data_IF_418513431276
#
_entry.id   IF_418513431276
#
_cell.length_a   1.000
_cell.length_b   1.000
_cell.length_c   1.000
_cell.angle_alpha   90.00
_cell.angle_beta   90.00
_cell.angle_gamma   90.00
#
_symmetry.space_group_name_H-M   'P 1'
#
loop_
_entity.id
_entity.type
_entity.pdbx_description
1 polymer ?
#
# COMPACT_ATOMS: atom_id res chain seq x y z
N UNK A 1 21.87 -85.51 1.11
CA UNK A 1 20.60 -85.54 1.75
C UNK A 1 20.57 -83.93 1.69
N UNK A 2 20.01 -82.44 0.61
CA UNK A 2 20.59 -81.41 1.15
C UNK A 2 19.31 -80.42 1.23
N UNK A 3 18.95 -80.50 2.29
CA UNK A 3 17.30 -79.48 2.95
C UNK A 3 17.90 -78.04 2.09
N UNK A 4 16.80 -77.87 1.08
CA UNK A 4 16.35 -76.55 0.48
C UNK A 4 15.34 -76.03 1.51
N UNK A 5 16.15 -74.91 1.97
CA UNK A 5 15.66 -73.94 2.77
C UNK A 5 14.79 -72.52 1.96
N UNK A 6 13.61 -72.39 2.02
CA UNK A 6 12.74 -71.48 1.28
C UNK A 6 13.01 -70.56 1.97
N UNK A 7 13.32 -69.22 1.80
CA UNK A 7 13.06 -68.05 2.56
C UNK A 7 11.76 -67.11 1.87
N UNK A 8 10.60 -67.43 2.49
CA UNK A 8 9.59 -66.42 2.23
C UNK A 8 10.17 -65.49 2.45
N UNK A 9 10.38 -64.22 1.18
CA UNK A 9 10.03 -63.08 1.77
C UNK A 9 9.06 -61.98 1.46
N UNK A 10 8.74 -61.57 3.08
CA UNK A 10 7.37 -60.52 2.73
C UNK A 10 7.97 -59.27 2.20
N UNK A 11 7.48 -58.81 1.26
CA UNK A 11 7.34 -57.67 0.89
C UNK A 11 6.49 -57.06 1.47
N UNK A 12 6.69 -55.78 2.19
CA UNK A 12 6.14 -54.84 2.89
C UNK A 12 5.70 -53.86 1.19
N UNK A 13 4.48 -54.19 0.68
CA UNK A 13 4.10 -53.25 0.19
C UNK A 13 3.61 -52.15 0.94
N UNK A 14 4.35 -50.82 1.10
CA UNK A 14 3.63 -49.58 1.32
C UNK A 14 2.49 -49.29 0.14
N UNK A 15 1.34 -49.01 0.75
CA UNK A 15 0.28 -48.86 0.39
C UNK A 15 0.25 -47.14 0.60
N UNK A 16 1.04 -46.91 -0.66
CA UNK A 16 0.45 -45.23 -0.87
C UNK A 16 -0.92 -44.89 -0.98
N UNK A 17 -1.28 -44.31 -0.12
CA UNK A 17 -3.01 -44.07 0.02
C UNK A 17 -3.37 -43.11 -1.23
N UNK A 18 -4.22 -43.29 -1.63
CA UNK A 18 -4.58 -42.34 -3.12
C UNK A 18 -4.69 -40.86 -2.66
N UNK A 19 -3.82 -39.88 -3.52
CA UNK A 19 -3.83 -38.79 -3.21
C UNK A 19 -5.25 -37.86 -3.91
N UNK A 20 -5.70 -37.06 -3.83
CA UNK A 20 -6.53 -36.20 -4.56
C UNK A 20 -6.01 -35.70 -5.73
N UNK A 21 -6.64 -35.81 -6.84
CA UNK A 21 -5.82 -35.04 -8.16
C UNK A 21 -6.41 -32.84 -8.37
N UNK A 22 -6.76 -33.01 -7.02
CA UNK A 22 -6.96 -31.22 -7.02
C UNK A 22 -6.17 -30.52 -5.51
N UNK A 23 -5.23 -29.75 -6.12
CA UNK A 23 -4.27 -28.97 -5.51
C UNK A 23 -4.91 -27.64 -5.19
N UNK A 24 -5.26 -27.31 -3.89
CA UNK A 24 -5.90 -25.87 -3.40
C UNK A 24 -5.05 -24.98 -3.25
N UNK A 25 -4.86 -23.83 -4.49
CA UNK A 25 -3.98 -22.52 -4.40
C UNK A 25 -4.48 -21.58 -4.45
N UNK A 26 -2.99 -20.86 -4.23
CA UNK A 26 -3.93 -18.78 -4.60
C UNK A 26 -5.08 -18.70 -3.47
N UNK A 27 -4.17 -18.76 -2.19
CA UNK A 27 -4.99 -18.72 -0.67
C UNK A 27 -5.22 -17.34 -0.73
N UNK A 28 -6.03 -16.62 -0.35
CA UNK A 28 -6.14 -14.92 -0.16
C UNK A 28 -7.62 -14.98 1.28
N UNK A 29 -6.84 -14.07 2.15
CA UNK A 29 -7.72 -13.53 3.07
C UNK A 29 -8.17 -12.09 2.59
N UNK A 30 -9.49 -12.16 2.97
CA UNK A 30 -10.36 -10.72 2.75
C UNK A 30 -10.15 -10.40 0.87
N UNK A 31 -10.05 -11.06 0.11
CA UNK A 31 -9.68 -11.00 -1.78
C UNK A 31 -7.75 -10.60 -1.89
N UNK A 32 -7.29 -10.73 -0.68
CA UNK A 32 -5.50 -10.60 -1.20
C UNK A 32 -4.88 -11.63 -0.99
N UNK A 33 -3.65 -11.66 -1.40
CA UNK A 33 -2.73 -12.54 -0.74
C UNK A 33 -2.13 -12.35 0.02
N UNK A 34 -1.50 -13.06 1.12
CA UNK A 34 -0.63 -13.04 2.11
C UNK A 34 -0.97 -11.30 2.77
N UNK A 35 -1.96 -10.47 3.35
CA UNK A 35 -2.43 -9.13 3.39
C UNK A 35 -1.79 -8.92 4.57
N UNK A 36 -0.72 -7.25 4.62
CA UNK A 36 -0.19 -6.90 5.88
C UNK A 36 -0.85 -6.60 6.70
N UNK A 37 -2.31 -6.27 6.64
CA UNK A 37 -3.61 -5.68 7.58
C UNK A 37 -4.60 -6.00 6.96
N UNK A 38 -5.81 -6.76 8.34
CA UNK A 38 -6.71 -7.39 8.03
C UNK A 38 -7.32 -6.37 9.26
N UNK A 39 -8.68 -5.85 9.18
CA UNK A 39 -9.26 -5.16 10.23
C UNK A 39 -10.95 -5.91 10.55
N UNK A 40 -10.90 -7.01 9.60
CA UNK A 40 -12.43 -7.74 9.93
C UNK A 40 -12.17 -9.25 11.00
N UNK A 41 -12.56 -9.00 12.48
CA UNK A 41 -12.40 -10.11 13.19
C UNK A 41 -13.03 -11.21 12.87
N UNK A 42 -13.63 -11.92 11.66
CA UNK A 42 -13.84 -12.75 11.12
C UNK A 42 -13.78 -12.89 9.11
N UNK A 43 -13.05 -12.82 9.05
CA UNK A 43 -12.18 -12.83 7.71
C UNK A 43 -12.85 -13.79 7.23
N UNK A 44 -12.94 -13.44 5.83
CA UNK A 44 -13.36 -15.12 4.81
C UNK A 44 -12.02 -15.23 4.19
N UNK A 45 -11.80 -15.96 3.99
CA UNK A 45 -10.33 -17.35 3.36
C UNK A 45 -11.45 -18.13 1.79
N UNK A 46 -10.07 -17.76 0.69
CA UNK A 46 -10.59 -18.02 -0.07
C UNK A 46 -9.77 -18.99 -1.08
N UNK A 47 -9.43 -20.37 -1.97
CA UNK A 47 -8.94 -20.73 -2.64
C UNK A 47 -8.77 -21.30 -3.71
N UNK A 48 -8.30 -21.43 -4.94
CA UNK A 48 -8.90 -22.29 -6.07
C UNK A 48 -8.27 -23.41 -6.23
N UNK A 49 -9.45 -24.27 -6.78
CA UNK A 49 -9.08 -25.71 -7.29
C UNK A 49 -8.59 -25.87 -8.34
N UNK A 50 -7.14 -26.63 -8.21
CA UNK A 50 -5.95 -26.72 -9.40
C UNK A 50 -6.93 -28.46 -9.65
N UNK A 51 -7.00 -28.33 -10.49
CA UNK A 51 -6.94 -30.37 -11.08
C UNK A 51 -5.19 -30.56 -11.28
N UNK A 52 -5.07 -31.79 -11.88
CA UNK A 52 -3.65 -32.64 -12.63
C UNK A 52 -4.03 -32.12 -14.02
N UNK A 53 -2.64 -32.25 -14.69
CA UNK A 53 -2.64 -32.16 -15.95
C UNK A 53 -3.52 -33.17 -16.55
N UNK A 54 -4.47 -33.08 -17.71
CA UNK A 54 -5.21 -33.52 -18.13
C UNK A 54 -6.80 -34.35 -17.34
N UNK A 55 -6.98 -33.92 -16.44
CA UNK A 55 -7.81 -34.31 -15.36
C UNK A 55 -9.10 -33.04 -15.61
N UNK A 56 -10.26 -34.00 -15.79
CA UNK A 56 -10.94 -33.24 -15.89
C UNK A 56 -12.61 -33.49 -15.43
N UNK A 57 -13.46 -32.48 -14.83
CA UNK A 57 -14.63 -33.04 -14.65
C UNK A 57 -14.56 -33.03 -12.67
N UNK A 58 -13.04 -32.58 -12.33
CA UNK A 58 -13.39 -32.66 -10.41
C UNK A 58 -13.94 -31.35 -10.23
N UNK A 59 -14.81 -31.55 -8.78
CA UNK A 59 -15.46 -30.59 -8.07
C UNK A 59 -14.33 -31.40 -7.04
N UNK A 60 -14.77 -30.38 -5.80
CA UNK A 60 -14.64 -30.33 -4.25
C UNK A 60 -15.98 -30.85 -3.69
N UNK A 61 -15.74 -31.70 -2.87
CA UNK A 61 -16.91 -32.00 -2.45
C UNK A 61 -16.93 -31.83 -0.43
N UNK A 62 -15.88 -31.57 0.06
CA UNK A 62 -15.80 -30.93 1.18
C UNK A 62 -13.95 -30.35 1.77
N UNK A 63 -14.02 -29.53 2.48
CA UNK A 63 -12.44 -28.89 2.78
C UNK A 63 -12.09 -29.07 4.02
N UNK A 64 -11.33 -28.89 4.47
CA UNK A 64 -10.50 -28.48 6.17
C UNK A 64 -10.06 -27.71 5.94
N UNK A 65 -9.82 -26.18 6.76
CA UNK A 65 -9.13 -25.15 7.11
C UNK A 65 -8.52 -25.64 8.53
N UNK A 66 -7.36 -24.79 8.50
CA UNK A 66 -6.45 -24.99 9.61
C UNK A 66 -5.68 -23.52 9.73
N UNK A 67 -5.73 -22.82 11.08
CA UNK A 67 -5.50 -21.84 11.47
C UNK A 67 -4.49 -21.84 12.73
N UNK A 68 -3.06 -21.03 12.56
CA UNK A 68 -2.27 -20.55 13.81
C UNK A 68 -2.01 -19.15 14.08
N UNK A 69 -1.19 -19.19 15.05
CA UNK A 69 -0.37 -18.17 15.50
C UNK A 69 0.53 -18.31 14.87
N UNK A 70 1.29 -19.04 14.44
CA UNK A 70 2.72 -19.05 14.15
C UNK A 70 2.75 -20.40 12.68
N UNK A 71 3.50 -20.69 11.84
CA UNK A 71 4.07 -21.97 10.90
C UNK A 71 3.97 -23.07 11.27
N UNK A 72 4.82 -22.76 12.79
CA UNK A 72 5.24 -23.70 13.24
C UNK A 72 4.22 -24.76 13.96
N UNK A 73 3.27 -24.07 14.61
CA UNK A 73 1.80 -24.74 15.21
C UNK A 73 0.68 -24.89 13.99
N UNK A 74 0.97 -25.01 12.73
CA UNK A 74 -0.34 -25.47 11.40
C UNK A 74 -0.91 -26.88 11.78
N UNK A 75 0.08 -27.48 12.14
CA UNK A 75 -0.11 -29.03 12.91
C UNK A 75 -0.98 -29.51 13.97
N UNK A 76 -0.76 -28.74 14.55
CA UNK A 76 -1.47 -28.46 16.45
C UNK A 76 -1.83 -27.01 15.81
N UNK A 77 -3.20 -26.22 15.00
CA UNK A 77 -3.45 -25.36 14.95
C UNK A 77 -3.90 -24.75 16.68
N UNK A 78 -3.67 -23.21 16.85
CA UNK A 78 -4.21 -22.94 18.32
C UNK A 78 -5.38 -22.06 18.01
N UNK A 79 -5.48 -21.71 16.72
CA UNK A 79 -6.77 -20.54 16.49
C UNK A 79 -8.18 -21.01 15.67
N UNK A 80 -7.79 -22.31 14.59
CA UNK A 80 -8.71 -23.05 14.17
C UNK A 80 -8.91 -23.90 13.49
N UNK A 81 -9.48 -24.84 13.63
CA UNK A 81 -9.53 -26.14 12.50
C UNK A 81 -11.18 -26.35 12.70
N UNK A 82 -11.28 -26.47 11.49
CA UNK A 82 -12.82 -26.54 11.03
C UNK A 82 -13.41 -28.23 10.61
N UNK A 83 -12.61 -29.15 11.37
CA UNK A 83 -12.73 -30.25 10.95
C UNK A 83 -13.04 -30.70 9.05
N UNK A 84 -13.39 -31.63 8.80
CA UNK A 84 -13.55 -31.95 7.79
C UNK A 84 -15.23 -31.07 7.41
N UNK A 85 -14.96 -30.43 6.92
CA UNK A 85 -16.90 -29.77 6.19
C UNK A 85 -17.30 -29.92 4.47
N UNK A 86 -18.56 -30.65 4.71
CA UNK A 86 -18.84 -31.19 3.88
C UNK A 86 -19.69 -30.14 2.69
N UNK A 87 -18.41 -29.81 1.62
CA UNK A 87 -19.12 -28.21 0.47
C UNK A 87 -18.38 -27.92 -0.66
N UNK A 88 -18.71 -27.69 -1.48
CA UNK A 88 -17.97 -27.38 -2.56
C UNK A 88 -17.73 -25.95 -2.27
N UNK A 89 -18.00 -25.14 -1.39
CA UNK A 89 -17.61 -23.62 -1.16
C UNK A 89 -15.90 -23.73 -1.13
N UNK A 90 -15.35 -22.78 -1.79
CA UNK A 90 -13.78 -22.40 -1.76
C UNK A 90 -13.27 -21.05 -1.64
N UNK A 91 -14.74 -20.08 -2.00
CA UNK A 91 -14.66 -18.58 -1.77
C UNK A 91 -15.37 -17.85 -0.74
N UNK A 92 -14.86 -17.18 0.21
CA UNK A 92 -15.31 -16.65 1.10
C UNK A 92 -16.08 -17.68 2.33
N UNK A 93 -15.13 -18.42 3.03
CA UNK A 93 -14.91 -19.14 3.86
C UNK A 93 -14.85 -17.92 5.21
N UNK A 94 -15.94 -17.89 5.52
CA UNK A 94 -15.74 -17.09 7.14
C UNK A 94 -14.75 -18.35 8.24
N UNK A 95 -13.63 -16.98 8.91
CA UNK A 95 -13.63 -17.47 10.11
C UNK A 95 -14.07 -17.99 11.02
N UNK A 96 -14.17 -19.10 11.90
CA UNK A 96 -14.59 -19.08 12.69
C UNK A 96 -14.15 -19.72 13.87
N UNK A 97 -12.64 -19.62 14.29
CA UNK A 97 -12.22 -19.70 15.26
C UNK A 97 -12.18 -19.07 16.30
N UNK A 98 -10.82 -18.79 17.43
CA UNK A 98 -10.60 -18.04 18.21
C UNK A 98 -11.01 -16.72 17.84
N UNK A 99 -11.36 -15.66 18.69
CA UNK A 99 -11.13 -14.06 18.67
C UNK A 99 -9.72 -13.65 18.06
N UNK A 100 -9.49 -12.76 17.25
CA UNK A 100 -8.41 -12.62 16.93
C UNK A 100 -8.16 -11.40 17.73
N UNK A 101 -7.17 -10.60 17.70
CA UNK A 101 -6.64 -9.38 18.77
C UNK A 101 -5.81 -8.36 17.60
N UNK A 102 -5.52 -7.27 17.65
CA UNK A 102 -5.18 -6.51 17.24
C UNK A 102 -3.46 -6.54 16.62
N UNK A 103 -3.00 -6.66 16.07
CA UNK A 103 -1.62 -7.16 14.96
C UNK A 103 -1.58 -8.26 15.35
N UNK A 104 -2.31 -9.38 15.57
CA UNK A 104 -2.33 -10.36 15.21
C UNK A 104 -1.37 -11.41 14.43
N UNK A 105 -0.85 -11.71 13.83
CA UNK A 105 0.00 -12.58 13.09
C UNK A 105 -0.82 -14.28 13.09
N UNK A 106 -1.43 -14.49 11.79
CA UNK A 106 -2.25 -15.70 11.58
C UNK A 106 -2.00 -16.78 10.17
N UNK A 107 -1.42 -17.95 10.34
CA UNK A 107 -1.41 -18.97 9.47
C UNK A 107 -2.37 -19.62 8.74
N UNK A 108 -2.07 -20.09 7.86
CA UNK A 108 -2.87 -21.08 7.72
C UNK A 108 -3.09 -21.65 6.22
N UNK A 109 -3.69 -23.08 6.31
CA UNK A 109 -3.78 -23.93 5.42
C UNK A 109 -5.42 -24.31 5.09
N UNK A 110 -5.32 -24.85 4.21
CA UNK A 110 -6.64 -25.62 3.70
C UNK A 110 -6.36 -27.43 2.81
N UNK A 111 -7.11 -27.83 2.96
CA UNK A 111 -6.99 -28.85 2.20
C UNK A 111 -8.52 -29.59 1.31
N UNK A 112 -8.39 -29.98 0.44
CA UNK A 112 -10.09 -30.32 0.07
C UNK A 112 -10.23 -31.53 -0.45
N UNK A 113 -11.34 -32.53 -0.47
CA UNK A 113 -11.77 -33.65 -0.75
C UNK A 113 -12.16 -33.56 -2.13
N UNK A 114 -11.79 -34.60 -2.96
CA UNK A 114 -12.16 -34.51 -4.70
C UNK A 114 -13.58 -35.21 -4.73
N UNK A 115 -14.12 -35.42 -5.58
CA UNK A 115 -15.51 -36.20 -6.21
C UNK A 115 -15.30 -37.35 -5.78
N UNK A 116 -14.51 -38.13 -5.90
CA UNK A 116 -14.33 -39.49 -5.40
C UNK A 116 -13.74 -39.89 -4.01
N UNK A 117 -14.04 -38.45 -3.21
CA UNK A 117 -13.97 -39.00 -1.59
C UNK A 117 -12.46 -38.67 -1.43
N UNK A 118 -11.10 -38.37 -2.19
CA UNK A 118 -9.92 -38.34 -1.80
C UNK A 118 -9.33 -36.97 -1.20
N UNK A 119 -9.14 -37.10 -0.26
CA UNK A 119 -7.83 -35.97 0.42
C UNK A 119 -7.07 -35.45 -0.40
N UNK A 120 -6.74 -34.28 -0.83
CA UNK A 120 -5.66 -33.43 -1.00
C UNK A 120 -4.32 -33.12 -0.07
N UNK A 121 -3.30 -33.12 -0.15
CA UNK A 121 -1.97 -32.70 0.93
C UNK A 121 -2.43 -31.25 1.01
N UNK A 122 -2.31 -30.74 2.01
CA UNK A 122 -2.38 -29.47 2.65
C UNK A 122 -1.92 -28.28 1.20
N UNK A 123 -2.45 -27.28 1.20
CA UNK A 123 -1.58 -26.10 0.75
C UNK A 123 -0.27 -25.85 1.44
N UNK A 124 0.34 -24.98 0.27
CA UNK A 124 1.13 -23.88 0.81
C UNK A 124 0.56 -23.13 1.80
N UNK A 125 1.26 -22.35 3.08
CA UNK A 125 1.28 -21.64 4.23
C UNK A 125 0.36 -20.72 3.31
N UNK A 126 -0.66 -19.64 3.65
CA UNK A 126 -0.94 -18.03 3.15
C UNK A 126 -0.62 -17.75 4.88
N UNK A 127 -0.71 -16.55 4.85
CA UNK A 127 -0.92 -15.32 6.21
C UNK A 127 -1.77 -14.17 5.82
N UNK A 128 -2.29 -13.89 7.11
CA UNK A 128 -2.13 -12.42 7.62
C UNK A 128 -1.72 -11.65 8.83
N UNK A 129 -2.27 -10.56 8.55
CA UNK A 129 -1.90 -10.13 10.41
C UNK A 129 -2.84 -8.98 10.36
N UNK A 130 -3.49 -8.89 11.62
CA UNK A 130 -4.90 -8.20 12.40
C UNK A 130 -4.27 -7.10 11.77
N UNK A 131 -5.11 -5.99 11.58
CA UNK A 131 -5.01 -4.34 11.85
C UNK A 131 -5.19 -4.01 13.31
N UNK A 132 -5.11 -2.76 13.72
CA UNK A 132 -5.88 -2.16 14.69
C UNK A 132 -7.39 -2.50 14.62
N UNK A 133 -7.91 -3.12 15.82
CA UNK A 133 -9.52 -3.60 15.87
C UNK A 133 -9.91 -2.79 16.70
N UNK A 134 -9.33 -1.76 17.45
CA UNK A 134 -9.96 -0.75 18.51
C UNK A 134 -9.52 0.48 18.12
N UNK A 135 -10.24 1.71 18.54
CA UNK A 135 -9.54 2.87 18.13
C UNK A 135 -8.37 3.43 19.45
N UNK A 136 -8.46 2.77 20.54
CA UNK A 136 -7.41 2.97 21.58
C UNK A 136 -6.57 2.29 21.26
N UNK A 137 -6.60 1.53 20.47
CA UNK A 137 -5.02 0.55 19.39
C UNK A 137 -4.30 1.67 19.09
N UNK A 138 -4.93 3.13 18.68
CA UNK A 138 -3.87 4.21 17.71
C UNK A 138 -3.42 5.34 19.02
N UNK A 139 -2.33 5.61 18.93
CA UNK A 139 -1.79 6.08 19.83
C UNK A 139 -1.15 7.33 19.36
N UNK A 140 -1.59 7.40 18.05
CA UNK A 140 -0.51 8.41 16.82
C UNK A 140 -1.66 9.73 17.04
N UNK A 141 -1.03 10.81 16.37
CA UNK A 141 -2.03 12.10 16.27
C UNK A 141 -2.00 12.29 14.71
N UNK A 142 -2.99 13.28 14.53
CA UNK A 142 -3.18 14.01 13.22
C UNK A 142 -2.34 15.03 13.27
N UNK A 143 -0.77 14.99 12.08
CA UNK A 143 0.34 15.66 12.01
C UNK A 143 -0.41 16.59 10.81
N UNK A 144 0.23 17.39 9.91
CA UNK A 144 0.37 18.12 8.72
C UNK A 144 1.08 19.61 8.78
N UNK A 145 1.92 19.93 8.08
CA UNK A 145 2.42 20.98 7.82
C UNK A 145 1.94 22.23 8.54
N UNK A 146 2.92 23.07 8.81
CA UNK A 146 2.19 24.40 9.89
C UNK A 146 2.14 25.47 9.17
N UNK A 147 2.18 25.29 7.47
CA UNK A 147 1.96 26.88 6.80
C UNK A 147 0.69 25.97 5.45
N UNK A 148 0.36 25.09 6.23
CA UNK A 148 -0.94 24.82 5.50
C UNK A 148 -1.95 24.81 6.78
N UNK A 149 -3.10 25.66 6.20
CA UNK A 149 -4.25 25.27 7.15
C UNK A 149 -5.29 24.36 6.69
N UNK A 150 -6.42 24.39 8.00
CA UNK A 150 -6.95 22.78 7.61
C UNK A 150 -8.15 22.76 6.38
N UNK A 151 -8.24 24.47 5.51
CA UNK A 151 -9.06 24.25 4.63
C UNK A 151 -9.04 23.87 3.28
N UNK A 152 -9.95 23.44 2.43
CA UNK A 152 -9.53 22.81 0.81
C UNK A 152 -8.76 24.21 0.20
N UNK A 153 -8.10 23.58 -0.73
CA UNK A 153 -7.85 24.39 -1.78
C UNK A 153 -9.16 25.12 -2.42
N UNK A 154 -9.22 26.50 -3.06
CA UNK A 154 -10.36 26.98 -3.58
C UNK A 154 -10.52 25.97 -4.78
N UNK A 155 -11.91 25.72 -5.33
CA UNK A 155 -12.02 25.57 -6.08
C UNK A 155 -11.70 26.51 -7.53
N UNK A 156 -11.31 26.14 -9.10
CA UNK A 156 -10.85 26.98 -10.61
C UNK A 156 -12.22 27.31 -10.58
N UNK A 157 -12.24 28.65 -10.78
CA UNK A 157 -13.49 29.41 -11.56
C UNK A 157 -13.02 29.34 -13.15
N UNK A 158 -14.58 29.04 -13.69
CA UNK A 158 -14.56 28.95 -14.88
C UNK A 158 -14.84 27.74 -16.02
N UNK A 159 -15.50 26.85 -15.27
CA UNK A 159 -16.07 25.42 -16.04
C UNK A 159 -14.92 24.44 -15.80
N UNK A 160 -15.48 23.18 -15.56
CA UNK A 160 -14.56 22.02 -15.60
C UNK A 160 -13.24 22.08 -16.06
N UNK A 161 -12.98 22.43 -17.14
CA UNK A 161 -11.73 22.44 -17.43
C UNK A 161 -10.43 23.89 -16.77
N UNK A 162 -11.30 24.67 -16.22
CA UNK A 162 -10.77 25.66 -15.68
C UNK A 162 -9.29 24.97 -14.53
N UNK A 163 -8.47 25.49 -14.50
CA UNK A 163 -7.06 25.10 -13.69
C UNK A 163 -7.08 26.35 -12.63
N UNK A 164 -6.72 26.15 -11.74
CA UNK A 164 -6.57 26.76 -10.13
C UNK A 164 -5.79 28.23 -10.69
N UNK A 165 -5.97 29.06 -10.09
CA UNK A 165 -5.01 30.21 -10.41
C UNK A 165 -4.19 30.17 -9.45
N UNK A 166 -4.19 29.96 -8.32
CA UNK A 166 -2.95 29.26 -7.34
C UNK A 166 -2.72 28.14 -7.06
N UNK A 167 -1.86 27.47 -7.01
CA UNK A 167 -1.85 26.17 -6.36
C UNK A 167 -1.38 26.43 -5.03
N UNK A 168 -1.78 25.41 -4.14
CA UNK A 168 -1.41 25.03 -2.59
C UNK A 168 -0.12 25.84 -2.19
N UNK A 169 0.45 25.36 -1.23
CA UNK A 169 1.91 25.24 -0.89
C UNK A 169 2.67 24.55 -1.08
N UNK A 170 3.62 24.12 -1.03
CA UNK A 170 4.48 22.98 -1.62
C UNK A 170 4.03 21.92 -0.86
N UNK A 171 4.48 20.46 -1.18
CA UNK A 171 3.98 19.54 -0.55
C UNK A 171 5.03 19.52 0.92
N UNK A 172 4.53 19.12 1.72
CA UNK A 172 5.88 18.95 3.13
C UNK A 172 6.38 17.54 3.03
N UNK A 173 7.84 17.84 3.73
CA UNK A 173 8.33 16.90 4.23
C UNK A 173 8.46 17.04 5.82
N UNK A 174 7.39 15.49 6.44
CA UNK A 174 8.23 15.38 7.78
C UNK A 174 8.82 14.74 8.47
N UNK A 175 9.24 14.28 9.18
CA UNK A 175 10.05 13.53 9.88
C UNK A 175 10.09 13.75 11.50
N UNK A 176 10.70 12.45 12.09
CA UNK A 176 10.85 12.48 13.55
C UNK A 176 12.15 11.24 13.94
N UNK A 177 13.38 12.19 14.42
CA UNK A 177 14.41 10.73 15.15
C UNK A 177 13.54 9.90 15.96
N UNK A 178 14.39 8.63 16.16
CA UNK A 178 14.20 8.00 17.35
C UNK A 178 15.36 7.27 17.56
N UNK A 179 15.19 6.40 18.96
CA UNK A 179 16.40 5.26 19.19
C UNK A 179 15.93 4.30 19.28
N UNK A 180 16.21 3.09 19.30
CA UNK A 180 16.04 1.65 19.47
C UNK A 180 17.43 0.92 20.20
N UNK A 181 17.53 1.14 21.53
CA UNK A 181 18.67 0.24 21.96
C UNK A 181 18.50 -1.35 22.34
N UNK A 182 17.68 -1.62 22.02
CA UNK A 182 16.94 -2.86 22.09
C UNK A 182 17.22 -4.20 20.94
N UNK A 183 16.79 -5.16 21.55
CA UNK A 183 17.20 -6.46 20.13
C UNK A 183 15.63 -6.40 19.74
N UNK A 184 15.51 -6.36 18.46
CA UNK A 184 13.95 -6.30 17.95
C UNK A 184 13.49 -7.29 17.25
N UNK A 185 12.00 -7.53 17.96
CA UNK A 185 12.07 -9.24 17.06
C UNK A 185 10.70 -8.60 16.07
N UNK A 186 9.93 -7.34 16.18
CA UNK A 186 8.96 -7.11 15.37
C UNK A 186 8.74 -5.52 15.32
N UNK A 187 8.95 -5.00 13.90
CA UNK A 187 8.16 -3.78 13.57
C UNK A 187 7.90 -3.39 12.34
N UNK A 188 6.54 -2.99 13.06
CA UNK A 188 5.07 -2.95 11.66
C UNK A 188 4.45 -0.84 12.02
N UNK A 189 4.62 -0.71 11.03
CA UNK A 189 4.43 0.97 10.83
C UNK A 189 3.16 0.55 10.13
N UNK A 190 1.74 1.35 11.27
CA UNK A 190 0.36 1.34 10.25
C UNK A 190 0.77 2.63 10.09
N UNK A 191 0.32 2.87 9.01
CA UNK A 191 0.35 4.34 8.50
C UNK A 191 -0.90 4.58 7.66
N UNK A 192 -1.31 6.05 7.47
CA UNK A 192 -2.27 6.85 6.29
C UNK A 192 -1.47 8.59 5.66
N UNK A 193 -2.48 8.93 4.93
CA UNK A 193 -2.52 9.98 4.38
C UNK A 193 -3.91 10.06 4.04
N UNK A 194 -4.02 11.63 4.47
CA UNK A 194 -5.00 12.54 3.99
C UNK A 194 -4.63 13.09 2.17
N UNK A 195 -5.01 12.70 1.58
CA UNK A 195 -4.21 12.40 0.42
C UNK A 195 -3.22 11.41 -0.06
N UNK A 196 -2.14 11.78 -0.63
CA UNK A 196 -1.19 10.42 -0.94
C UNK A 196 -0.06 10.80 0.04
N UNK A 197 0.55 9.58 0.10
CA UNK A 197 1.69 9.38 1.13
C UNK A 197 2.61 9.00 0.74
N UNK A 198 4.01 8.97 1.32
CA UNK A 198 5.12 8.11 1.20
C UNK A 198 5.73 7.99 2.38
N UNK A 199 5.83 6.69 2.90
CA UNK A 199 6.76 6.57 4.10
C UNK A 199 8.02 6.38 3.69
N UNK A 200 9.28 6.75 5.02
CA UNK A 200 10.61 6.69 4.68
C UNK A 200 10.61 6.25 6.07
N UNK A 201 11.99 5.57 6.13
CA UNK A 201 12.76 5.45 7.25
C UNK A 201 13.96 4.95 6.67
N UNK A 202 15.43 5.68 7.65
CA UNK A 202 16.47 5.62 7.17
C UNK A 202 17.32 5.72 5.73
N UNK A 203 16.41 6.93 5.08
CA UNK A 203 16.70 7.62 3.58
C UNK A 203 16.07 6.49 2.75
N UNK A 204 15.47 5.32 3.25
CA UNK A 204 14.53 4.61 2.38
C UNK A 204 13.67 4.62 2.31
N UNK A 205 12.74 4.60 0.60
CA UNK A 205 11.17 4.24 1.22
C UNK A 205 10.84 3.20 1.65
N UNK A 206 10.17 2.98 2.40
CA UNK A 206 9.29 1.60 3.16
C UNK A 206 7.76 1.59 2.22
N UNK A 207 8.17 0.09 1.51
CA UNK A 207 7.21 -0.50 0.81
C UNK A 207 6.91 -0.44 -1.03
N UNK A 208 6.46 -0.50 -1.89
CA UNK A 208 6.80 -0.11 -3.15
C UNK A 208 5.61 0.34 -3.78
N UNK A 209 4.56 0.32 -2.84
CA UNK A 209 3.07 0.89 -3.01
C UNK A 209 3.27 2.52 -3.67
N UNK A 210 2.56 2.64 -4.25
CA UNK A 210 2.17 4.09 -5.08
C UNK A 210 1.07 4.82 -4.99
N UNK A 211 0.62 6.08 -4.91
CA UNK A 211 -0.48 6.52 -5.12
C UNK A 211 -1.72 6.12 -4.26
N UNK A 212 -0.65 5.85 -2.42
CA UNK A 212 -1.53 5.32 -1.68
C UNK A 212 -2.01 6.40 -0.76
N UNK A 213 -3.25 6.03 -0.14
CA UNK A 213 -4.23 5.05 0.25
C UNK A 213 -4.79 5.36 -1.03
N UNK A 214 -5.82 4.60 -1.52
CA UNK A 214 -7.01 4.25 -2.22
C UNK A 214 -8.46 5.69 -1.90
N UNK A 215 -8.51 6.26 -2.83
CA UNK A 215 -9.55 7.42 -2.52
C UNK A 215 -10.85 6.52 -1.88
N UNK A 216 -11.16 7.35 -0.77
CA UNK A 216 -12.60 6.84 -0.05
C UNK A 216 -13.53 8.48 -0.14
N UNK A 217 -14.82 7.08 0.65
CA UNK A 217 -15.26 9.18 1.18
C UNK A 217 -14.89 9.30 2.83
N UNK A 218 -14.36 10.55 2.61
CA UNK A 218 -13.88 10.99 3.96
C UNK A 218 -14.27 11.88 5.19
N UNK A 219 -15.67 12.00 4.50
CA UNK A 219 -16.93 12.73 5.48
C UNK A 219 -17.56 13.27 4.42
N UNK A 220 -18.90 13.78 5.00
CA UNK A 220 -19.92 14.66 3.93
C UNK A 220 -19.29 15.89 2.77
N UNK A 221 -19.68 15.50 2.11
CA UNK A 221 -18.73 15.92 0.45
C UNK A 221 -19.30 17.64 0.86
N UNK A 222 -18.33 18.80 0.83
CA UNK A 222 -19.16 19.60 0.54
C UNK A 222 -19.38 20.06 -1.09
N UNK A 223 -20.25 20.87 -1.00
CA UNK A 223 -20.65 21.41 -2.54
C UNK A 223 -20.86 20.12 -3.42
N UNK A 224 -21.31 19.33 -3.42
CA UNK A 224 -21.26 18.67 -4.56
C UNK A 224 -22.19 19.01 -5.97
N UNK A 225 -22.31 19.23 -7.20
CA UNK A 225 -23.05 19.46 -7.84
C UNK A 225 -24.36 17.82 -7.64
N UNK A 226 -25.30 18.86 -8.02
CA UNK A 226 -26.50 18.02 -7.98
C UNK A 226 -26.73 16.60 -9.02
N UNK A 227 -25.76 17.13 -9.90
CA UNK A 227 -25.96 15.91 -11.47
C UNK A 227 -25.05 15.44 -11.45
N UNK A 228 -23.45 15.03 -10.51
CA UNK A 228 -22.98 14.34 -9.86
C UNK A 228 -22.83 13.56 -8.58
N UNK A 229 -24.11 13.20 -8.16
CA UNK A 229 -24.47 12.66 -6.78
C UNK A 229 -25.07 11.11 -6.92
N UNK A 230 -23.78 10.22 -6.86
CA UNK A 230 -23.96 8.94 -6.41
C UNK A 230 -24.53 8.43 -5.26
N UNK A 231 -24.51 9.20 -4.30
CA UNK A 231 -24.47 8.85 -2.78
C UNK A 231 -25.89 9.50 -2.10
N UNK A 232 -26.86 8.82 -1.56
CA UNK A 232 -27.78 9.38 -0.87
C UNK A 232 -27.10 10.70 0.16
N UNK A 233 -27.81 11.63 0.27
CA UNK A 233 -27.32 12.58 1.85
C UNK A 233 -27.38 11.97 3.28
N UNK A 234 -27.93 10.83 3.14
CA UNK A 234 -28.01 10.25 4.56
C UNK A 234 -26.94 8.95 4.50
N UNK A 235 -25.85 9.04 3.39
CA UNK A 235 -24.83 8.38 3.59
C UNK A 235 -23.64 8.76 4.68
N UNK A 236 -23.43 7.71 5.58
CA UNK A 236 -23.13 8.08 6.78
C UNK A 236 -21.72 7.33 7.41
N UNK A 237 -21.09 6.18 6.50
CA UNK A 237 -20.11 5.03 6.76
C UNK A 237 -18.70 5.73 5.96
N UNK A 238 -18.53 6.69 6.42
CA UNK A 238 -17.16 7.39 6.01
C UNK A 238 -16.03 6.42 6.62
N UNK A 239 -14.86 6.25 5.51
CA UNK A 239 -13.76 5.73 5.89
C UNK A 239 -12.53 6.59 5.54
N UNK A 240 -11.29 5.97 6.55
CA UNK A 240 -10.15 6.51 5.88
C UNK A 240 -9.00 4.98 5.91
N UNK A 241 -8.57 4.95 4.81
CA UNK A 241 -7.97 3.13 4.76
C UNK A 241 -6.37 3.77 4.69
N UNK A 242 -5.92 2.76 5.96
CA UNK A 242 -4.46 3.04 6.46
C UNK A 242 -4.13 1.21 5.96
N UNK A 243 -2.60 1.35 6.37
CA UNK A 243 -2.01 0.29 5.18
C UNK A 243 -0.95 -0.36 6.47
N UNK A 244 -0.40 -1.15 6.53
CA UNK A 244 0.64 -1.79 7.20
C UNK A 244 1.67 -2.38 6.78
N UNK A 245 3.29 -1.69 7.11
CA UNK A 245 4.54 -2.14 6.30
C UNK A 245 5.39 -2.51 7.52
N UNK A 246 6.60 -3.69 7.13
CA UNK A 246 7.29 -4.45 7.93
C UNK A 246 8.49 -3.47 7.92
N UNK A 247 8.89 -2.92 9.06
CA UNK A 247 9.86 -2.26 8.88
C UNK A 247 11.52 -2.73 9.39
N UNK A 248 11.17 -4.23 9.21
CA UNK A 248 12.33 -4.95 9.94
C UNK A 248 13.95 -4.72 9.89
N UNK A 249 14.40 -4.94 7.90
CA UNK A 249 15.06 -4.90 7.55
C UNK A 249 15.32 -3.46 6.95
N UNK A 250 14.72 -2.55 7.64
CA UNK A 250 15.33 -1.02 7.01
C UNK A 250 15.68 -0.37 8.38
N UNK A 251 15.12 -1.32 9.53
CA UNK A 251 15.19 -0.33 11.31
C UNK A 251 16.95 -0.56 12.06
N UNK A 252 17.48 0.15 12.04
CA UNK A 252 18.93 0.41 12.47
C UNK A 252 18.86 -0.27 14.31
N UNK A 253 20.11 -0.79 15.04
CA UNK A 253 19.89 -0.60 16.16
C UNK A 253 20.60 0.79 16.29
N UNK A 254 20.33 1.65 17.27
CA UNK A 254 20.67 3.09 17.59
C UNK A 254 19.72 3.89 17.09
N UNK A 255 20.15 4.96 16.49
CA UNK A 255 19.81 5.91 16.07
C UNK A 255 19.02 5.83 14.74
N UNK A 256 17.29 5.93 14.33
CA UNK A 256 16.66 5.84 12.95
C UNK A 256 16.01 7.17 12.83
N UNK A 257 15.38 6.95 11.64
CA UNK A 257 14.52 8.36 11.64
C UNK A 257 13.60 8.28 10.59
N UNK A 258 12.55 8.26 11.12
CA UNK A 258 11.38 8.27 10.09
C UNK A 258 10.62 9.53 9.47
N UNK A 259 10.37 9.19 7.82
CA UNK A 259 9.80 10.50 7.63
C UNK A 259 8.36 10.09 6.67
N UNK A 260 7.94 11.19 6.26
CA UNK A 260 6.79 11.11 5.36
C UNK A 260 6.73 12.38 4.12
N UNK A 261 6.26 12.06 2.89
CA UNK A 261 5.63 13.18 2.09
C UNK A 261 4.35 12.56 1.85
N UNK A 262 3.43 13.97 2.25
CA UNK A 262 2.38 14.06 1.52
C UNK A 262 2.35 14.90 0.38
N UNK A 263 0.62 14.39 -0.71
CA UNK A 263 0.46 15.26 -1.78
C UNK A 263 -1.30 15.15 -1.36
N UNK A 264 -1.92 16.21 -2.36
CA UNK A 264 -2.82 16.35 -2.27
C UNK A 264 -3.87 15.20 -3.07
N UNK A 265 -3.46 14.53 -3.32
CA UNK A 265 -4.48 13.39 -4.08
C UNK A 265 -5.84 13.37 -4.67
N UNK A 266 -6.88 12.92 -4.27
CA UNK A 266 -8.07 12.57 -4.13
C UNK A 266 -8.91 13.63 -2.62
N UNK A 267 -7.97 13.79 -2.01
CA UNK A 267 -8.41 14.51 -0.91
C UNK A 267 -8.59 15.81 -0.98
N UNK A 268 -8.21 16.65 -1.28
CA UNK A 268 -7.61 18.24 -1.96
C UNK A 268 -7.32 18.07 -3.32
N UNK A 269 -7.80 17.91 -4.42
CA UNK A 269 -7.89 17.74 -5.94
C UNK A 269 -7.93 18.93 -6.51
N UNK A 270 -8.47 19.48 -5.61
CA UNK A 270 -8.64 21.46 -6.25
C UNK A 270 -9.65 21.77 -7.67
N UNK A 271 -10.58 20.37 -7.90
CA UNK A 271 -10.87 20.37 -9.45
C UNK A 271 -12.39 20.87 -8.86
N UNK A 272 -12.90 21.36 -10.52
CA UNK A 272 -14.15 22.02 -10.20
C UNK A 272 -15.56 21.34 -9.93
N UNK A 273 -15.44 19.69 -9.92
CA UNK A 273 -16.44 19.12 -9.95
C UNK A 273 -15.91 18.03 -8.98
N UNK A 274 -14.66 17.99 -8.54
CA UNK A 274 -14.16 17.07 -7.32
C UNK A 274 -14.45 17.74 -6.20
N UNK A 275 -14.68 16.33 -4.94
CA UNK A 275 -15.09 17.08 -3.49
C UNK A 275 -13.26 17.44 -3.15
N UNK A 276 -12.96 18.49 -2.26
CA UNK A 276 -12.14 18.83 -1.95
C UNK A 276 -12.11 18.64 -0.18
N UNK A 277 -11.64 18.36 0.92
CA UNK A 277 -12.50 17.73 2.44
C UNK A 277 -11.17 18.97 3.30
N UNK A 278 -10.21 18.96 2.86
CA UNK A 278 -9.09 19.99 3.53
C UNK A 278 -7.44 20.06 3.14
N UNK A 279 -7.08 20.08 4.05
CA UNK A 279 -5.02 19.91 3.80
C UNK A 279 -4.53 18.81 3.98
N UNK A 280 -3.55 18.19 3.01
CA UNK A 280 -3.04 17.16 2.80
C UNK A 280 -2.80 16.69 5.18
N UNK A 281 -2.82 15.82 5.46
CA UNK A 281 -2.39 15.19 6.70
C UNK A 281 -1.87 13.31 7.07
N UNK A 282 -1.13 13.33 8.29
CA UNK A 282 -0.56 11.96 8.55
C UNK A 282 -0.67 11.50 9.71
N UNK A 283 -1.00 10.18 9.79
CA UNK A 283 -1.05 9.38 10.53
C UNK A 283 0.27 8.37 10.70
N UNK A 284 0.74 8.15 11.51
CA UNK A 284 1.56 7.07 11.34
C UNK A 284 2.04 6.23 13.01
N UNK A 285 1.78 5.15 13.18
CA UNK A 285 2.83 4.84 14.49
C UNK A 285 3.22 3.28 14.27
N UNK A 286 4.57 3.26 14.35
CA UNK A 286 5.38 1.57 14.55
C UNK A 286 5.20 0.91 15.88
N UNK A 287 4.85 -0.29 15.65
CA UNK A 287 4.89 -0.78 16.84
C UNK A 287 6.23 -1.80 16.58
N UNK A 288 6.96 -1.66 17.60
CA UNK A 288 8.23 -2.06 18.00
C UNK A 288 8.02 -3.03 19.49
N UNK A 289 8.27 -4.63 18.92
CA UNK A 289 8.19 -5.34 19.70
C UNK A 289 9.66 -5.89 20.13
N UNK A 290 9.86 -5.99 21.29
CA UNK A 290 11.52 -6.56 21.50
C UNK A 290 11.78 -7.99 22.12
N UNK A 291 13.12 -8.53 22.30
CA UNK A 291 13.13 -9.68 22.48
C UNK A 291 13.02 -10.22 24.27
N UNK A 292 13.14 -8.79 24.87
CA UNK A 292 12.29 -8.95 26.37
C UNK A 292 11.09 -9.57 26.70
N UNK A 293 10.32 -8.90 25.37
CA UNK A 293 8.74 -9.45 25.66
C UNK A 293 8.22 -7.64 25.38
N UNK A 294 8.79 -6.56 25.90
CA UNK A 294 8.51 -5.36 25.86
C UNK A 294 7.89 -4.86 24.87
N UNK A 295 7.04 -3.60 24.59
CA UNK A 295 6.75 -2.92 23.51
C UNK A 295 6.79 -1.82 23.70
N UNK A 296 7.13 -0.86 22.34
CA UNK A 296 7.47 0.68 22.18
C UNK A 296 6.45 0.95 20.98
N UNK A 297 5.75 2.32 21.11
CA UNK A 297 5.20 2.76 20.08
C UNK A 297 6.12 4.48 19.71
N UNK A 298 5.98 4.11 18.61
CA UNK A 298 7.04 5.41 17.37
C UNK A 298 5.74 5.78 17.34
N UNK A 299 4.81 7.20 17.22
CA UNK A 299 3.74 7.72 16.29
C UNK A 299 3.76 9.20 16.30
N UNK A 300 3.57 9.55 15.32
CA UNK A 300 3.07 10.98 15.18
C UNK A 300 2.38 11.63 16.25
N UNK A 301 3.21 12.65 16.47
CA UNK A 301 2.90 13.85 17.35
C UNK A 301 3.50 15.62 17.06
N UNK A 302 3.60 16.11 18.38
CA UNK A 302 3.87 17.20 17.76
C UNK A 302 5.38 17.43 18.34
N UNK A 303 6.11 16.72 18.75
CA UNK A 303 8.03 16.55 18.37
C UNK A 303 7.89 16.31 16.73
N UNK A 304 7.10 15.80 15.95
CA UNK A 304 7.67 15.71 14.91
C UNK A 304 7.97 17.04 14.07
N UNK A 305 9.06 17.29 12.90
CA UNK A 305 9.12 18.78 12.41
C UNK A 305 8.80 18.55 10.88
N UNK A 306 8.38 19.43 10.16
CA UNK A 306 8.30 19.57 8.66
C UNK A 306 9.04 20.71 7.91
N UNK A 307 9.16 20.46 7.32
CA UNK A 307 9.95 21.26 5.85
C UNK A 307 9.37 21.28 4.19
N UNK A 308 9.42 22.01 3.89
CA UNK A 308 8.95 22.15 2.16
C UNK A 308 9.67 21.44 1.65
N UNK A 309 9.33 20.53 0.71
CA UNK A 309 9.58 19.49 -0.24
C UNK A 309 10.04 20.62 -1.45
N UNK A 310 10.67 19.49 -2.70
CA UNK A 310 11.17 19.68 -3.98
C UNK A 310 9.55 19.88 -4.81
N UNK A 311 8.95 19.27 -4.53
CA UNK A 311 7.55 19.22 -4.98
C UNK A 311 6.90 20.42 -4.92
N UNK A 312 6.56 21.81 -5.38
CA UNK A 312 6.02 23.19 -5.62
C UNK A 312 4.79 22.83 -5.54
N UNK A 313 4.03 21.98 -6.69
CA UNK A 313 2.56 21.61 -6.54
C UNK A 313 2.42 20.25 -7.33
N UNK A 314 1.63 19.71 -6.24
CA UNK A 314 1.13 18.09 -6.78
C UNK A 314 -0.70 18.17 -6.90
N UNK A 315 -1.13 17.84 -8.13
CA UNK A 315 -2.59 17.59 -7.95
C UNK A 315 -2.53 16.25 -8.67
N UNK A 316 -3.66 15.48 -8.85
CA UNK A 316 -4.07 14.28 -9.56
C UNK A 316 -4.55 14.51 -10.87
N UNK A 317 -5.19 15.86 -11.15
CA UNK A 317 -6.12 16.12 -12.65
C UNK A 317 -4.29 16.80 -13.28
N UNK A 318 -3.99 17.69 -12.74
CA UNK A 318 -2.26 19.01 -12.97
C UNK A 318 -1.59 18.40 -13.08
N UNK A 319 -1.27 17.35 -12.65
CA UNK A 319 -0.10 17.31 -12.74
C UNK A 319 1.05 17.78 -11.48
N UNK A 320 2.24 17.77 -11.19
CA UNK A 320 3.67 18.34 -10.72
C UNK A 320 4.27 19.20 -11.22
N UNK A 321 4.38 20.03 -10.02
CA UNK A 321 6.17 20.78 -10.41
C UNK A 321 7.44 20.44 -9.47
N UNK A 322 8.38 19.67 -9.87
CA UNK A 322 9.17 19.80 -9.18
C UNK A 322 10.61 20.76 -9.32
N UNK A 323 10.53 21.25 -8.54
CA UNK A 323 12.08 22.13 -7.93
C UNK A 323 13.61 21.62 -7.33
N UNK A 324 14.26 20.75 -8.47
CA UNK A 324 15.12 20.18 -7.87
C UNK A 324 16.28 20.90 -7.27
N UNK A 325 15.99 22.66 -7.21
CA UNK A 325 17.27 23.56 -6.45
C UNK A 325 17.04 23.00 -5.12
N UNK A 326 15.84 22.78 -4.62
CA UNK A 326 15.05 22.30 -3.12
C UNK A 326 14.97 21.28 -2.80
N UNK A 327 15.57 20.30 -3.46
CA UNK A 327 16.12 19.06 -2.56
C UNK A 327 16.96 19.07 -1.26
N UNK A 328 16.50 17.99 -0.68
CA UNK A 328 17.32 18.00 0.89
C UNK A 328 17.53 16.61 0.87
N UNK A 329 19.17 16.65 0.24
CA UNK A 329 19.41 15.01 0.41
C UNK A 329 19.64 14.68 2.06
N UNK A 330 19.10 13.62 2.24
CA UNK A 330 19.48 12.45 3.42
C UNK A 330 18.08 13.32 4.69
N UNK A 331 17.32 14.25 4.48
CA UNK A 331 16.09 14.53 5.19
C UNK A 331 15.18 13.43 5.92
N UNK A 332 15.55 12.41 5.20
CA UNK A 332 14.60 11.11 6.24
C UNK A 332 16.19 10.56 6.77
N UNK A 333 17.33 10.54 6.69
CA UNK A 333 18.32 9.69 7.20
C UNK A 333 18.54 9.83 8.87
N UNK A 334 19.00 9.43 9.74
CA UNK A 334 19.37 9.42 11.06
C UNK A 334 20.72 10.75 10.81
N UNK A 335 20.54 11.69 11.91
CA UNK A 335 21.60 12.71 11.99
C UNK A 335 21.44 13.74 10.80
N UNK A 336 20.62 13.82 9.91
CA UNK A 336 20.00 14.78 9.15
C UNK A 336 20.01 16.62 10.42
N UNK A 337 20.58 17.60 9.89
CA UNK A 337 20.52 18.52 10.42
C UNK A 337 18.98 19.06 10.01
N UNK A 338 18.30 19.01 11.13
CA UNK A 338 16.62 19.78 10.87
C UNK A 338 16.36 20.94 11.54
N UNK A 339 17.64 21.47 12.34
CA UNK A 339 17.26 22.75 13.31
C UNK A 339 16.38 23.86 12.47
N UNK A 340 16.59 24.07 11.20
CA UNK A 340 15.95 25.08 10.51
C UNK A 340 14.33 24.69 10.74
N UNK A 341 13.77 22.96 10.69
CA UNK A 341 12.71 22.74 10.26
C UNK A 341 11.57 23.69 11.05
N UNK A 342 10.99 23.58 10.82
CA UNK A 342 9.26 24.16 11.55
C UNK A 342 8.64 22.87 12.53
N UNK A 343 8.44 23.02 13.58
CA UNK A 343 7.43 22.13 13.97
C UNK A 343 6.16 21.61 13.52
N UNK A 344 5.50 20.64 13.14
CA UNK A 344 4.14 20.15 12.57
C UNK A 344 3.02 20.26 13.45
N UNK A 345 2.00 20.74 12.60
CA UNK A 345 0.58 21.27 13.43
C UNK A 345 -0.18 20.28 13.83
N UNK A 346 -0.69 20.24 14.62
CA UNK A 346 -1.55 18.89 15.07
C UNK A 346 -2.61 18.93 14.28
N UNK A 347 -3.15 17.99 13.82
CA UNK A 347 -4.73 18.59 12.65
C UNK A 347 -6.11 17.61 13.81
N UNK A 348 -7.01 17.99 13.18
CA UNK A 348 -8.28 17.45 13.78
C UNK A 348 -8.35 15.91 12.65
N UNK A 349 -8.94 14.99 13.57
CA UNK A 349 -9.32 13.51 12.81
C UNK A 349 -10.25 13.78 12.23
N UNK A 350 -10.44 13.50 11.04
CA UNK A 350 -11.67 13.44 9.66
C UNK A 350 -12.61 12.96 10.29
N UNK A 351 -13.61 12.77 9.47
CA UNK A 351 -15.19 11.78 10.30
C UNK A 351 -15.00 10.60 9.31
N UNK A 352 -14.28 10.67 8.85
CA UNK A 352 -13.96 8.74 8.36
C UNK A 352 -13.56 8.25 9.53
N UNK A 353 -14.15 6.82 10.08
CA UNK A 353 -13.43 6.04 10.48
C UNK A 353 -12.11 5.26 10.17
N UNK A 354 -10.78 5.21 10.50
CA UNK A 354 -9.80 4.16 10.32
C UNK A 354 -10.10 2.62 9.94
N UNK A 355 -9.64 2.03 8.40
CA UNK A 355 -9.87 0.91 8.08
C UNK A 355 -8.57 0.66 7.20
N UNK A 356 -8.95 -0.79 7.16
CA UNK A 356 -7.14 -1.78 7.03
C UNK A 356 -8.03 -1.67 5.47
N UNK A 357 -6.44 -1.05 4.54
CA UNK A 357 -6.75 -0.87 2.62
C UNK A 357 -7.27 -2.32 2.54
N UNK A 358 -8.29 -2.53 1.94
CA UNK A 358 -8.87 -3.80 1.24
C UNK A 358 -8.94 -3.93 0.11
N UNK A 359 -7.73 -3.06 -0.65
CA UNK A 359 -7.80 -3.06 -2.41
C UNK A 359 -6.06 -3.54 -2.65
N UNK A 360 -5.89 -4.36 -3.43
CA UNK A 360 -4.39 -4.10 -4.20
C UNK A 360 -3.95 -2.73 -4.40
N UNK A 361 -2.92 -2.63 -3.26
CA UNK A 361 -2.31 -1.19 -3.82
C UNK A 361 -1.75 -0.89 -4.90
N UNK A 362 -1.35 0.56 -5.65
CA UNK A 362 -0.81 0.29 -6.72
C UNK A 362 0.17 0.34 -6.85
N UNK A 363 1.11 0.11 -7.83
CA UNK A 363 2.30 -0.05 -7.59
C UNK A 363 3.07 0.17 -9.18
N UNK A 364 3.86 -0.37 -9.48
CA UNK A 364 5.03 0.14 -11.05
C UNK A 364 5.04 -1.36 -11.23
N UNK A 365 4.05 -1.65 -12.17
CA UNK A 365 4.34 -2.99 -12.29
C UNK A 365 5.32 -3.42 -13.63
N UNK A 366 5.41 -2.32 -14.75
CA UNK A 366 6.05 -2.64 -16.14
C UNK A 366 6.64 -1.11 -16.14
N UNK A 367 7.76 -1.28 -16.99
CA UNK A 367 8.44 -0.54 -17.69
C UNK A 367 8.59 -0.31 -18.74
N UNK A 368 8.60 0.60 -19.65
CA UNK A 368 8.06 1.17 -20.88
C UNK A 368 9.73 2.38 -21.58
N UNK A 369 10.54 1.58 -22.19
CA UNK A 369 11.48 2.37 -23.14
C UNK A 369 11.31 2.93 -24.28
N UNK A 370 10.87 4.34 -24.79
CA UNK A 370 10.08 5.15 -25.87
C UNK A 370 10.43 3.98 -27.15
N UNK A 371 9.86 4.17 -28.15
CA UNK A 371 9.78 3.31 -29.33
C UNK A 371 10.39 4.71 -30.49
N UNK A 372 10.17 5.88 -29.99
CA UNK A 372 10.68 6.67 -30.86
C UNK A 372 10.98 8.01 -30.11
N UNK A 373 12.29 9.25 -30.77
CA UNK A 373 11.87 10.25 -29.60
C UNK A 373 12.23 11.11 -30.69
N UNK A 374 11.24 11.83 -31.34
CA UNK A 374 10.99 12.99 -32.52
C UNK A 374 11.75 14.67 -32.52
N UNK A 375 12.70 14.73 -32.51
CA UNK A 375 12.82 16.66 -32.65
C UNK A 375 11.51 17.09 -33.56
N UNK A 376 10.51 18.03 -32.96
CA UNK A 376 9.77 18.82 -33.64
C UNK A 376 9.91 20.27 -33.78
N UNK A 377 11.01 20.88 -32.93
CA UNK A 377 11.59 22.54 -32.87
C UNK A 377 12.66 22.78 -32.33
N UNK A 378 13.04 24.19 -31.74
CA UNK A 378 13.43 24.05 -30.94
C UNK A 378 13.01 23.91 -29.83
N UNK A 379 14.01 23.30 -28.82
CA UNK A 379 13.46 22.24 -27.40
C UNK A 379 12.10 22.07 -27.60
N UNK A 380 11.61 21.35 -28.56
CA UNK A 380 10.32 20.39 -28.52
C UNK A 380 10.75 19.02 -28.78
N UNK A 381 10.55 18.35 -28.14
CA UNK A 381 10.31 16.58 -28.64
C UNK A 381 8.95 15.84 -28.50
N UNK A 382 9.00 15.07 -29.29
CA UNK A 382 7.96 13.99 -29.29
C UNK A 382 8.38 12.58 -28.57
N UNK A 383 7.90 12.17 -27.98
CA UNK A 383 8.81 10.43 -27.37
C UNK A 383 6.98 9.60 -27.37
N UNK A 384 7.63 8.72 -28.16
CA UNK A 384 6.05 7.82 -28.29
C UNK A 384 6.76 6.37 -27.64
N UNK A 385 5.56 6.17 -26.83
CA UNK A 385 6.04 4.99 -26.37
C UNK A 385 5.54 3.39 -27.21
N UNK A 386 4.63 4.32 -28.04
CA UNK A 386 4.42 2.93 -28.85
C UNK A 386 2.76 1.92 -28.55
N UNK A 387 2.72 2.17 -27.28
CA UNK A 387 1.36 1.60 -26.42
C UNK A 387 1.06 2.82 -25.34
N UNK A 388 -0.42 2.37 -24.98
CA UNK A 388 -1.19 3.62 -24.16
C UNK A 388 -0.74 2.59 -22.62
N UNK A 389 -0.31 3.45 -21.85
CA UNK A 389 0.52 3.11 -20.66
C UNK A 389 -0.31 4.29 -19.67
N UNK A 390 -1.02 3.53 -18.55
CA UNK A 390 -1.58 4.14 -17.39
C UNK A 390 -0.36 4.48 -16.15
N UNK A 391 0.58 5.50 -16.24
CA UNK A 391 1.32 5.86 -15.43
C UNK A 391 1.86 6.77 -15.18
N UNK A 392 3.22 7.33 -15.67
CA UNK A 392 3.84 8.72 -15.92
C UNK A 392 5.24 8.47 -16.02
N UNK A 393 5.96 9.25 -17.10
CA UNK A 393 7.69 9.39 -17.29
C UNK A 393 8.23 9.80 -16.09
N UNK A 394 9.33 9.10 -16.58
CA UNK A 394 10.74 9.17 -15.67
C UNK A 394 11.69 9.70 -16.65
N UNK A 395 12.00 10.86 -16.09
CA UNK A 395 13.76 11.78 -16.40
C UNK A 395 14.78 10.75 -16.01
N UNK A 396 15.47 10.07 -16.73
CA UNK A 396 16.91 9.68 -15.96
C UNK A 396 17.92 10.16 -16.60
N UNK A 397 18.86 10.94 -15.24
CA UNK A 397 19.94 11.19 -15.82
C UNK A 397 19.55 12.73 -16.48
N UNK A 398 19.19 13.55 -16.53
CA UNK A 398 19.20 14.60 -17.41
C UNK A 398 19.63 15.50 -16.73
N UNK A 399 20.31 16.02 -17.94
CA UNK A 399 21.52 17.89 -17.77
C UNK A 399 20.67 18.90 -18.02
N UNK A 400 20.72 20.01 -17.58
CA UNK A 400 20.56 21.12 -17.99
C UNK A 400 20.96 22.34 -16.60
N UNK A 401 20.67 23.56 -17.12
CA UNK A 401 21.59 24.93 -16.90
C UNK A 401 20.33 24.77 -15.13
N UNK A 402 21.33 25.45 -13.92
CA UNK A 402 20.09 25.62 -12.95
C UNK A 402 18.68 26.33 -13.31
N UNK A 403 17.54 25.98 -13.01
CA UNK A 403 16.81 26.93 -13.05
C UNK A 403 15.78 26.51 -14.91
N UNK A 404 16.40 26.15 -15.44
CA UNK A 404 16.33 25.48 -17.11
C UNK A 404 14.84 24.65 -16.47
N UNK A 405 13.61 24.53 -17.72
CA UNK A 405 12.47 23.97 -17.23
C UNK A 405 12.54 22.65 -17.93
N UNK A 406 12.22 21.54 -18.14
CA UNK A 406 11.18 21.07 -18.56
C UNK A 406 10.01 20.26 -18.50
N UNK A 407 8.83 20.85 -19.10
CA UNK A 407 7.55 20.25 -19.29
C UNK A 407 7.20 19.39 -20.09
N UNK A 408 6.50 18.27 -19.74
CA UNK A 408 6.31 16.90 -20.13
C UNK A 408 4.37 17.11 -20.44
N UNK A 409 4.07 17.22 -21.46
CA UNK A 409 2.92 17.21 -21.60
C UNK A 409 1.97 16.13 -22.31
N UNK A 410 1.27 15.63 -22.03
CA UNK A 410 0.69 14.23 -22.36
C UNK A 410 -0.54 14.01 -23.07
N UNK A 411 -0.64 13.55 -24.16
CA UNK A 411 -1.01 13.41 -25.93
C UNK A 411 -2.54 12.39 -24.87
N UNK A 412 -2.85 11.98 -23.72
CA UNK A 412 -4.25 10.86 -23.43
C UNK A 412 -5.50 11.72 -23.16
N UNK A 413 -6.48 10.99 -23.56
CA UNK A 413 -7.69 11.58 -23.55
C UNK A 413 -8.17 12.07 -22.23
N UNK A 414 -8.14 11.55 -21.06
CA UNK A 414 -9.04 11.45 -20.30
C UNK A 414 -8.53 12.78 -19.28
N UNK A 415 -7.06 12.92 -18.91
CA UNK A 415 -6.51 13.98 -18.33
C UNK A 415 -5.47 14.44 -18.73
N UNK A 416 -6.07 15.96 -19.10
CA UNK A 416 -4.65 16.72 -19.42
C UNK A 416 -3.90 17.45 -18.54
N UNK A 417 -3.01 16.86 -17.75
CA UNK A 417 -1.74 17.40 -16.65
C UNK A 417 -1.20 17.16 -17.66
N UNK A 418 0.20 18.43 -16.80
CA UNK A 418 1.68 18.81 -17.29
C UNK A 418 2.28 18.31 -16.05
N UNK A 419 3.81 17.64 -15.89
CA UNK A 419 4.73 17.32 -15.16
C UNK A 419 5.85 18.40 -15.21
N UNK A 420 6.46 19.31 -14.57
CA UNK A 420 7.79 19.90 -14.75
C UNK A 420 8.53 19.33 -14.00
N UNK A 421 9.80 19.47 -14.44
CA UNK A 421 10.86 19.18 -13.68
C UNK A 421 12.16 20.58 -14.04
N UNK A 422 12.60 21.09 -12.91
CA UNK A 422 13.41 22.38 -12.79
C UNK A 422 14.81 21.86 -12.06
N UNK A 423 15.93 21.83 -13.27
CA UNK A 423 17.26 21.50 -12.84
C UNK A 423 17.75 22.20 -11.74
N UNK A 424 18.48 21.59 -10.89
CA UNK A 424 19.49 22.17 -10.06
C UNK A 424 20.64 23.03 -10.51
N UNK A 425 21.34 22.37 -11.94
CA UNK A 425 22.55 22.72 -12.85
C UNK A 425 23.89 22.35 -11.73
N UNK A 426 23.45 21.04 -11.10
CA UNK A 426 24.64 20.51 -10.46
C UNK A 426 25.02 18.41 -10.82
N UNK A 427 24.95 18.95 -12.63
CA UNK A 427 25.34 17.54 -12.70
C UNK A 427 24.00 16.95 -13.25
N UNK A 428 23.71 15.63 -13.38
CA UNK A 428 22.81 14.83 -14.09
C UNK A 428 21.46 14.70 -12.77
N UNK A 429 20.11 15.19 -13.31
CA UNK A 429 19.25 14.71 -12.14
C UNK A 429 18.50 13.60 -13.01
N UNK A 430 17.72 13.10 -11.91
CA UNK A 430 16.17 11.71 -12.24
C UNK A 430 15.01 12.49 -11.55
N UNK A 431 14.15 12.10 -12.38
CA UNK A 431 12.48 12.30 -11.87
C UNK A 431 11.84 11.94 -12.39
N UNK A 432 10.57 11.48 -10.75
CA UNK A 432 9.41 11.02 -11.09
C UNK A 432 8.41 11.43 -10.61
N UNK A 433 7.23 11.65 -11.58
CA UNK A 433 6.35 12.41 -10.03
C UNK A 433 6.00 11.15 -9.70
N UNK A 434 5.52 12.19 -7.85
CA UNK A 434 4.92 10.61 -6.89
C UNK A 434 3.66 11.01 -6.95
N UNK A 435 2.47 11.98 -7.16
CA UNK A 435 1.50 11.73 -6.32
C UNK A 435 0.50 12.30 -7.34
N UNK A 436 1.02 11.94 -8.82
CA UNK A 436 -0.16 11.63 -10.12
C UNK A 436 0.06 10.66 -11.48
N UNK A 437 -0.90 10.87 -12.46
CA UNK A 437 -0.65 9.43 -13.21
C UNK A 437 -1.70 9.80 -14.11
N UNK A 438 -1.18 9.88 -15.68
CA UNK A 438 -1.86 9.73 -16.76
C UNK A 438 -1.96 8.85 -17.64
N UNK A 439 -3.39 8.89 -18.40
CA UNK A 439 -2.97 7.32 -19.16
C UNK A 439 -2.44 8.43 -20.70
N UNK A 440 -1.82 7.76 -21.46
CA UNK A 440 -0.73 8.06 -22.55
C UNK A 440 -0.32 7.29 -23.30
N UNK A 441 -0.03 7.87 -24.40
CA UNK A 441 0.84 6.60 -25.46
C UNK A 441 2.13 7.83 -25.74
N UNK A 442 2.14 8.81 -25.67
CA UNK A 442 3.30 10.15 -26.13
C UNK A 442 3.42 11.16 -25.08
N UNK A 443 4.46 11.62 -25.35
CA UNK A 443 4.84 13.21 -23.92
C UNK A 443 5.31 14.11 -25.13
#
# INVERSE_FOLDING_TARGET
MKKLMILLGAGLMMGCSPRSVLDPVQLTCEYLEDPSVVDVPHPRLSWINVAEEGVRGQVQTAFQVRVASSPEKLDTPDLWDSGQRNSDQSIRVTYQGESLESRQECWWQVRVWDKDGVVSDWSEPGWWRMGLLHQDDWKAQWIGAPWQGEEALPKPQGGPDARPQKFGPPAPYLRKEFNVEKEVTSAVAYVTGLGYFELYLNGKKVGEDVLVPNQTNYGKRPQLMDALIYLPDDFRDYKVMYLAYDMMELLNRGGNAIGGILGNGFYNPAKFWAASYGSPRFLCQVHLTYADGTEEVIATDGSWKASKSPILMDMVYYGEIYDARKEQPGWSAPGYDDSDWEKVAIRKAPHGRLVAHTAHPDRVTERFEPVSIEKLGDGHFLVDFGTEISGWVRLNQVEGPEGHRVEMKFNGNLYSGDNTYIFAGKGPGSYAPRFNWFVFSGV
#
